data_IF_055441796035
#
_entry.id   IF_055441796035
#
_cell.length_a   1.000
_cell.length_b   1.000
_cell.length_c   1.000
_cell.angle_alpha   90.00
_cell.angle_beta   90.00
_cell.angle_gamma   90.00
#
_symmetry.space_group_name_H-M   'P 1'
#
loop_
_entity.id
_entity.type
_entity.pdbx_description
1 polymer ?
#
# COMPACT_ATOMS: atom_id res chain seq x y z
N UNK A 1 17.95 -32.51 -0.08
CA UNK A 1 16.71 -32.22 0.41
C UNK A 1 16.72 -30.59 -0.31
N UNK A 2 16.33 -30.38 -1.85
CA UNK A 2 16.51 -29.39 -2.65
C UNK A 2 15.28 -28.47 -2.45
N UNK A 3 14.52 -27.66 -1.37
CA UNK A 3 13.65 -26.63 -1.85
C UNK A 3 13.21 -26.38 -3.15
N UNK A 4 11.93 -26.62 -3.28
CA UNK A 4 11.52 -26.60 -4.74
C UNK A 4 11.58 -24.91 -4.71
N UNK A 5 12.54 -24.19 -5.65
CA UNK A 5 12.02 -23.25 -5.74
C UNK A 5 10.99 -22.56 -6.22
N UNK A 6 10.65 -20.72 -5.92
CA UNK A 6 9.62 -20.37 -5.43
C UNK A 6 8.67 -19.70 -7.08
N UNK A 7 9.63 -20.29 -7.97
CA UNK A 7 9.06 -20.02 -9.53
C UNK A 7 7.83 -19.99 -9.85
N UNK A 8 6.58 -21.14 -8.78
CA UNK A 8 5.06 -21.61 -9.05
C UNK A 8 4.46 -20.93 -8.18
N UNK A 9 4.74 -20.44 -7.22
CA UNK A 9 3.61 -19.64 -6.04
C UNK A 9 3.59 -18.13 -6.06
N UNK A 10 2.82 -17.76 -6.79
CA UNK A 10 2.34 -16.23 -6.88
C UNK A 10 1.69 -16.55 -6.28
N UNK A 11 1.60 -15.41 -5.01
CA UNK A 11 0.05 -15.08 -4.17
C UNK A 11 -0.17 -14.00 -4.43
N UNK A 12 -1.92 -14.03 -4.53
CA UNK A 12 -2.96 -13.47 -5.25
C UNK A 12 -2.64 -12.34 -4.89
N UNK A 13 -2.23 -11.29 -4.13
CA UNK A 13 -2.13 -10.12 -4.14
C UNK A 13 -0.83 -9.55 -5.11
N UNK A 14 -0.18 -10.52 -5.88
CA UNK A 14 0.71 -10.22 -6.66
C UNK A 14 0.32 -9.18 -7.58
N UNK A 15 -0.86 -9.66 -8.28
CA UNK A 15 -1.69 -8.71 -9.31
C UNK A 15 -2.25 -7.43 -8.99
N UNK A 16 -1.51 -7.10 -7.66
CA UNK A 16 -1.96 -5.80 -7.46
C UNK A 16 -0.33 -4.84 -7.20
N UNK A 17 0.82 -5.24 -7.18
CA UNK A 17 1.76 -5.30 -6.98
C UNK A 17 3.10 -5.41 -8.25
N UNK A 18 3.88 -4.45 -8.05
CA UNK A 18 4.90 -4.49 -9.52
C UNK A 18 5.81 -5.37 -8.98
N UNK A 19 6.82 -5.45 -7.45
CA UNK A 19 7.58 -6.53 -7.25
C UNK A 19 6.87 -8.27 -7.27
N UNK A 20 8.00 -9.14 -7.84
CA UNK A 20 7.40 -10.78 -7.86
C UNK A 20 7.55 -10.97 -6.84
N UNK A 21 6.55 -12.24 -6.44
CA UNK A 21 6.72 -12.89 -5.54
C UNK A 21 8.47 -13.53 -4.89
N UNK A 22 8.35 -13.82 -3.77
CA UNK A 22 9.15 -14.58 -2.81
C UNK A 22 9.48 -14.69 -1.65
N UNK A 23 10.74 -15.19 -1.20
CA UNK A 23 10.93 -14.93 -0.05
C UNK A 23 11.34 -13.74 0.96
N UNK A 24 11.08 -13.99 1.95
CA UNK A 24 11.85 -12.23 2.64
C UNK A 24 13.50 -12.70 3.03
N UNK A 25 14.34 -11.94 2.97
CA UNK A 25 15.51 -11.80 3.82
C UNK A 25 15.30 -11.59 5.45
N UNK A 26 14.25 -10.45 5.38
CA UNK A 26 13.77 -10.59 6.85
C UNK A 26 12.98 -10.60 7.87
N UNK A 27 12.70 -12.17 7.18
CA UNK A 27 11.80 -13.30 7.62
C UNK A 27 12.00 -14.95 7.08
N UNK A 28 13.36 -14.73 7.55
CA UNK A 28 13.93 -15.90 6.80
C UNK A 28 13.34 -16.98 6.91
N UNK A 29 12.31 -17.06 8.46
CA UNK A 29 11.99 -18.33 8.84
C UNK A 29 10.53 -18.58 8.01
N UNK A 30 10.11 -17.74 7.69
CA UNK A 30 8.90 -17.35 6.54
C UNK A 30 8.41 -18.01 5.29
N UNK A 31 8.53 -19.30 4.93
CA UNK A 31 8.70 -19.95 4.05
C UNK A 31 6.77 -20.22 3.08
N UNK A 32 5.51 -20.05 3.58
CA UNK A 32 4.57 -20.31 3.16
C UNK A 32 3.72 -18.53 2.76
N UNK A 33 2.70 -19.07 2.02
CA UNK A 33 1.99 -18.18 1.65
C UNK A 33 0.86 -18.53 2.66
N UNK A 34 0.19 -16.90 3.36
CA UNK A 34 -0.51 -17.35 4.19
C UNK A 34 -2.12 -15.99 3.74
N UNK A 35 -2.85 -15.90 4.64
CA UNK A 35 -4.08 -15.03 4.31
C UNK A 35 -3.47 -13.57 4.61
N UNK A 36 -4.57 -12.50 3.95
CA UNK A 36 -4.36 -11.40 4.91
C UNK A 36 -5.05 -11.01 5.95
N UNK A 37 -5.78 -11.69 6.45
CA UNK A 37 -6.66 -12.02 7.87
C UNK A 37 -5.33 -12.36 8.82
N UNK A 38 -3.96 -13.47 8.53
CA UNK A 38 -3.43 -13.96 9.52
C UNK A 38 -2.11 -12.94 9.34
N UNK A 39 -2.67 -11.62 8.38
CA UNK A 39 -1.30 -11.00 8.95
C UNK A 39 -1.72 -9.94 9.99
N UNK A 40 -1.03 -10.70 11.20
CA UNK A 40 -1.36 -9.72 12.54
C UNK A 40 -0.11 -9.17 13.28
N UNK A 41 0.92 -9.05 12.52
CA UNK A 41 2.88 -8.30 13.27
C UNK A 41 1.70 -6.86 13.81
N UNK A 42 2.80 -6.58 14.53
CA UNK A 42 2.10 -5.55 15.84
C UNK A 42 3.02 -4.34 14.37
N UNK A 43 2.27 -3.28 13.70
CA UNK A 43 2.65 -2.25 12.95
C UNK A 43 2.76 -0.90 13.63
N UNK A 44 2.38 -1.21 15.34
CA UNK A 44 2.26 0.26 16.29
C UNK A 44 3.43 0.90 15.97
N UNK A 45 4.49 0.84 16.25
CA UNK A 45 6.40 1.45 16.45
C UNK A 45 6.11 2.15 14.71
N UNK A 46 5.85 1.29 13.91
CA UNK A 46 5.98 1.62 12.47
C UNK A 46 4.95 2.70 11.92
N UNK A 47 4.02 2.74 12.87
CA UNK A 47 3.01 3.48 12.13
C UNK A 47 3.17 5.02 12.96
N UNK A 48 3.57 4.89 14.06
CA UNK A 48 4.54 5.70 14.99
C UNK A 48 5.61 6.89 13.77
N UNK A 49 6.44 5.72 13.45
CA UNK A 49 7.68 6.66 12.71
C UNK A 49 7.22 7.11 11.82
N UNK A 50 5.89 6.81 10.56
CA UNK A 50 5.41 7.30 9.73
C UNK A 50 4.23 8.76 9.98
N UNK A 51 4.10 9.01 11.31
CA UNK A 51 3.37 9.55 12.33
C UNK A 51 1.80 9.44 11.47
N UNK A 52 1.39 8.30 11.54
CA UNK A 52 -0.13 7.86 11.56
C UNK A 52 -0.65 7.56 12.73
N UNK A 53 -1.71 7.68 12.95
CA UNK A 53 -2.44 7.52 13.97
C UNK A 53 -3.11 5.87 13.91
N UNK A 54 -2.58 5.55 15.24
CA UNK A 54 -3.38 3.84 15.00
C UNK A 54 -4.90 3.92 14.78
N UNK A 55 -5.54 4.41 15.23
CA UNK A 55 -7.45 4.10 14.98
C UNK A 55 -7.62 4.28 13.71
N UNK A 56 -6.68 4.35 12.41
CA UNK A 56 -7.38 4.88 11.10
C UNK A 56 -6.64 3.14 10.22
N UNK A 57 -5.82 2.21 10.92
CA UNK A 57 -5.17 0.92 10.56
C UNK A 57 -4.96 0.10 11.85
N UNK A 58 -6.41 -0.83 11.61
CA UNK A 58 -6.24 -1.35 12.93
C UNK A 58 -4.97 -2.93 12.86
N UNK A 59 -5.01 -2.94 11.51
CA UNK A 59 -4.21 -4.57 11.56
C UNK A 59 -2.84 -4.36 10.01
N UNK A 60 -2.15 -5.33 10.12
CA UNK A 60 -1.46 -5.82 9.15
C UNK A 60 -1.77 -5.25 7.95
N UNK A 61 -2.78 -6.53 8.00
CA UNK A 61 -3.35 -6.67 6.92
C UNK A 61 -4.08 -5.68 5.81
N UNK A 62 -4.42 -4.46 6.91
CA UNK A 62 -5.52 -3.29 6.42
C UNK A 62 -4.36 -2.55 6.32
N UNK A 63 -3.05 -2.48 6.68
CA UNK A 63 -2.19 -1.48 6.08
C UNK A 63 -1.51 -2.11 4.54
N UNK A 64 -1.39 -3.31 4.81
CA UNK A 64 -0.64 -3.77 3.00
C UNK A 64 -1.76 -3.65 2.02
N UNK A 65 -3.06 -3.58 2.62
CA UNK A 65 -4.48 -3.42 1.27
C UNK A 65 -4.46 -2.01 1.16
N UNK A 66 -4.21 -1.09 2.35
CA UNK A 66 -4.25 0.32 1.84
C UNK A 66 -3.28 0.85 1.01
N UNK A 67 -1.52 0.16 0.78
CA UNK A 67 -0.53 0.51 0.20
C UNK A 67 -0.71 0.03 -1.07
N UNK A 68 -1.66 -1.05 -1.64
CA UNK A 68 -1.99 -1.56 -2.76
C UNK A 68 -3.04 -0.78 -3.37
N UNK A 69 -3.57 0.65 -2.61
CA UNK A 69 -4.71 1.15 -2.84
C UNK A 69 -6.06 -0.12 -2.75
N UNK A 70 -6.02 -0.77 -2.20
CA UNK A 70 -7.36 -1.49 -2.04
C UNK A 70 -8.13 -0.82 -0.70
N UNK A 71 -9.21 -0.02 -0.55
CA UNK A 71 -9.64 0.06 0.13
C UNK A 71 -11.04 -0.86 1.22
N UNK A 72 -10.77 -1.52 1.11
CA UNK A 72 -11.71 -2.58 1.58
C UNK A 72 -11.00 -3.78 2.22
N UNK A 73 -11.31 -4.75 2.92
CA UNK A 73 -10.36 -5.63 3.45
C UNK A 73 -10.91 -6.96 2.45
N UNK A 74 -10.33 -8.02 2.05
CA UNK A 74 -10.76 -9.39 1.53
C UNK A 74 -9.55 -10.47 2.56
N UNK A 75 -10.28 -10.64 3.06
CA UNK A 75 -9.77 -11.93 3.69
C UNK A 75 -9.12 -13.04 3.18
N UNK A 76 -9.30 -13.54 1.98
CA UNK A 76 -9.01 -15.16 1.09
C UNK A 76 -7.89 -14.85 0.46
N UNK A 77 -7.23 -13.09 0.55
CA UNK A 77 -6.44 -13.18 -0.28
C UNK A 77 -4.75 -13.48 0.45
N UNK A 78 -4.00 -14.11 -0.43
CA UNK A 78 -3.14 -14.70 0.05
C UNK A 78 -1.82 -13.48 -0.61
N UNK A 79 -1.05 -13.82 0.36
CA UNK A 79 0.35 -12.80 0.46
C UNK A 79 1.79 -13.63 0.59
N UNK A 80 2.93 -13.41 0.26
CA UNK A 80 4.13 -14.08 0.06
C UNK A 80 4.83 -13.27 1.18
N UNK A 81 5.71 -13.90 1.87
CA UNK A 81 7.10 -13.45 2.89
C UNK A 81 7.39 -12.38 2.20
N UNK A 82 7.97 -12.26 0.94
CA UNK A 82 8.83 -10.98 0.36
C UNK A 82 7.41 -9.77 0.37
N UNK A 83 6.44 -9.97 -0.36
CA UNK A 83 5.29 -8.99 -0.31
C UNK A 83 4.64 -8.35 0.98
N UNK A 84 4.55 -9.60 2.12
CA UNK A 84 3.64 -9.44 3.66
C UNK A 84 5.67 -8.27 4.10
N UNK A 85 6.58 -8.52 3.83
CA UNK A 85 7.80 -7.65 4.20
C UNK A 85 7.48 -6.52 3.74
N UNK A 86 7.62 -5.86 2.41
CA UNK A 86 7.66 -4.72 1.49
C UNK A 86 6.86 -4.14 1.85
N UNK A 87 5.53 -4.62 2.00
CA UNK A 87 4.08 -3.87 1.98
C UNK A 87 4.01 -3.65 3.10
N UNK A 88 4.31 -4.41 4.53
CA UNK A 88 4.09 -4.03 5.77
C UNK A 88 5.18 -3.45 6.47
N UNK A 89 5.30 -4.03 7.60
CA UNK A 89 6.10 -3.17 8.70
C UNK A 89 8.10 -3.06 8.08
N UNK A 90 8.64 -3.79 6.76
CA UNK A 90 9.63 -3.21 5.95
C UNK A 90 9.67 -2.39 4.66
N UNK A 91 7.91 -1.58 4.41
CA UNK A 91 8.04 -0.97 3.87
C UNK A 91 8.96 0.75 4.51
N UNK A 92 9.41 1.59 3.71
CA UNK A 92 10.10 2.72 4.06
C UNK A 92 9.51 3.77 2.59
N UNK A 93 9.41 4.94 3.59
CA UNK A 93 8.94 6.26 2.57
C UNK A 93 10.19 6.75 2.45
N UNK A 94 9.94 7.67 1.21
CA UNK A 94 10.61 8.46 0.68
C UNK A 94 10.73 9.53 1.25
N UNK A 95 12.47 10.12 1.27
CA UNK A 95 12.94 11.29 2.23
C UNK A 95 12.27 12.44 1.17
N UNK A 96 11.10 12.46 0.20
CA UNK A 96 10.77 14.08 -0.61
C UNK A 96 9.15 13.49 -0.90
N UNK A 97 8.66 14.54 -0.71
CA UNK A 97 7.49 15.14 -1.07
C UNK A 97 6.98 13.74 -1.97
N UNK A 98 5.45 13.10 -1.68
CA UNK A 98 4.95 12.00 -2.68
C UNK A 98 4.01 12.22 -3.47
N UNK A 99 3.64 13.72 -2.91
CA UNK A 99 2.40 13.83 -3.61
C UNK A 99 2.94 13.94 -5.78
N UNK A 100 1.55 13.40 -6.26
CA UNK A 100 1.92 13.38 -7.76
C UNK A 100 2.10 14.60 -8.57
N UNK A 101 1.68 15.59 -8.09
CA UNK A 101 1.84 16.84 -8.58
C UNK A 101 2.89 17.85 -8.29
N UNK A 102 3.60 17.24 -7.00
CA UNK A 102 4.73 17.90 -6.66
C UNK A 102 5.89 18.35 -7.53
N UNK A 103 6.42 19.11 -7.82
CA UNK A 103 7.63 19.31 -8.75
C UNK A 103 9.15 19.53 -7.79
N UNK A 104 10.22 18.55 -7.73
CA UNK A 104 11.02 18.75 -6.95
C UNK A 104 11.15 18.46 -5.78
N UNK A 105 12.41 18.43 -5.09
CA UNK A 105 12.95 17.57 -3.70
C UNK A 105 12.49 18.60 -2.93
N UNK A 106 11.74 18.09 -1.73
CA UNK A 106 11.20 19.09 -0.33
C UNK A 106 10.57 17.63 0.55
N UNK A 107 11.47 17.78 1.93
CA UNK A 107 11.25 16.70 2.63
C UNK A 107 9.55 17.22 2.96
N UNK A 108 9.33 15.79 3.15
CA UNK A 108 8.07 15.73 3.77
C UNK A 108 7.80 15.85 5.23
N UNK A 109 6.52 16.63 4.99
CA UNK A 109 5.97 16.72 7.08
C UNK A 109 5.33 15.80 7.93
N UNK A 110 4.17 15.39 6.91
CA UNK A 110 3.72 13.86 7.43
C UNK A 110 3.27 12.95 6.77
N UNK A 111 2.69 11.63 7.27
CA UNK A 111 2.12 10.52 6.53
C UNK A 111 1.11 10.59 6.06
N UNK A 112 1.01 9.92 4.66
CA UNK A 112 -0.40 9.89 4.28
C UNK A 112 -1.02 8.87 4.77
N UNK A 113 -2.73 9.25 5.34
CA UNK A 113 -3.59 8.26 5.91
C UNK A 113 -4.23 7.95 4.36
N UNK A 114 -5.23 6.44 5.01
CA UNK A 114 -5.87 5.96 4.19
C UNK A 114 -6.75 6.64 3.18
N UNK A 115 -7.41 7.39 3.86
CA UNK A 115 -8.48 8.49 3.21
C UNK A 115 -8.00 9.35 2.60
N UNK A 116 -6.50 10.27 3.20
CA UNK A 116 -6.05 10.82 1.72
C UNK A 116 -5.51 10.05 0.67
N UNK A 117 -4.93 8.87 0.80
CA UNK A 117 -4.34 7.90 -0.46
C UNK A 117 -5.59 7.76 -1.40
N UNK A 118 -7.09 7.46 -0.80
CA UNK A 118 -8.04 7.00 -1.54
C UNK A 118 -8.30 8.39 -2.45
N UNK A 119 -8.27 9.66 -1.83
CA UNK A 119 -8.66 10.77 -2.46
C UNK A 119 -7.53 10.94 -3.78
N UNK A 120 -6.17 11.14 -3.09
CA UNK A 120 -5.03 11.15 -4.21
C UNK A 120 -5.45 10.35 -5.26
N UNK A 121 -5.40 9.15 -4.94
CA UNK A 121 -5.97 7.96 -6.08
C UNK A 121 -7.12 8.38 -6.83
N UNK A 122 -8.07 8.84 -6.43
CA UNK A 122 -9.35 9.19 -6.91
C UNK A 122 -8.86 10.51 -7.78
N UNK A 123 -8.82 11.60 -7.16
CA UNK A 123 -8.39 12.53 -8.50
C UNK A 123 -7.14 12.85 -9.16
N UNK A 124 -6.22 12.38 -8.93
CA UNK A 124 -4.93 12.00 -9.57
C UNK A 124 -4.82 10.73 -10.94
N UNK A 125 -5.55 10.00 -10.47
CA UNK A 125 -5.35 8.37 -10.88
C UNK A 125 -3.84 8.18 -10.54
N UNK A 126 -3.55 8.74 -9.56
CA UNK A 126 -1.72 8.06 -8.68
C UNK A 126 -1.76 7.41 -7.13
N UNK A 127 -1.64 6.52 -6.96
CA UNK A 127 -1.63 5.77 -5.41
C UNK A 127 -0.26 6.43 -5.07
N UNK A 128 -0.62 6.90 -4.28
CA UNK A 128 0.47 7.18 -3.33
C UNK A 128 0.04 6.19 -1.71
N UNK A 129 1.15 5.40 -1.60
CA UNK A 129 0.73 4.73 -0.97
C UNK A 129 0.68 4.97 0.76
N UNK A 130 -0.23 4.31 1.95
CA UNK A 130 -0.15 4.72 2.56
C UNK A 130 1.26 4.77 3.93
N UNK A 131 1.17 6.17 4.54
CA UNK A 131 2.53 6.28 5.38
C UNK A 131 3.87 7.05 4.18
N UNK A 132 2.83 7.26 3.01
CA UNK A 132 3.83 8.08 2.07
C UNK A 132 4.23 9.46 2.46
N UNK A 133 5.36 10.50 2.69
CA UNK A 133 5.10 11.57 3.06
C UNK A 133 4.96 12.75 2.11
N UNK A 134 3.78 13.67 2.66
CA UNK A 134 3.76 14.73 1.14
C UNK A 134 3.95 16.09 2.30
N UNK A 135 4.91 16.78 1.66
CA UNK A 135 4.86 18.34 2.05
C UNK A 135 4.02 19.53 2.39
N UNK A 136 4.37 20.47 3.75
CA UNK A 136 2.78 20.68 4.28
C UNK A 136 2.45 21.79 3.18
N UNK A 137 3.17 22.27 2.13
CA UNK A 137 1.85 22.75 0.79
C UNK A 137 1.51 22.38 0.11
N UNK A 138 1.93 20.74 -0.62
CA UNK A 138 0.85 19.64 -1.07
C UNK A 138 -0.14 19.39 0.13
N UNK A 139 -0.13 19.22 0.96
CA UNK A 139 -0.78 18.76 2.00
C UNK A 139 -2.13 19.98 2.17
N UNK A 140 -1.82 21.43 2.51
CA UNK A 140 -2.50 22.55 2.44
C UNK A 140 -3.28 22.42 0.90
N UNK A 141 -3.29 21.53 0.24
CA UNK A 141 -3.84 21.79 -1.06
C UNK A 141 -5.44 20.59 -1.01
N UNK A 142 -4.91 19.48 -0.13
CA UNK A 142 -5.85 18.13 0.18
C UNK A 142 -7.19 18.96 1.06
N UNK A 143 -8.27 18.75 0.59
CA UNK A 143 -9.26 19.30 1.54
C UNK A 143 -9.03 18.39 3.01
N UNK A 144 -9.75 19.12 3.93
CA UNK A 144 -9.74 18.60 5.11
C UNK A 144 -10.90 17.16 5.04
N UNK A 145 -10.33 15.82 5.36
CA UNK A 145 -11.14 14.88 5.08
C UNK A 145 -11.48 13.91 6.40
N UNK A 146 -11.57 15.07 7.68
CA UNK A 146 -11.74 14.63 9.19
C UNK A 146 -12.54 13.63 9.30
N UNK A 147 -13.70 14.09 8.71
CA UNK A 147 -15.34 14.00 8.28
C UNK A 147 -16.01 13.27 7.29
N UNK A 148 -14.93 12.36 6.38
CA UNK A 148 -14.91 11.52 5.82
C UNK A 148 -15.21 10.16 6.28
N UNK A 149 -16.52 9.52 6.92
CA UNK A 149 -16.40 8.01 6.81
C UNK A 149 -16.40 7.26 5.86
N UNK A 150 -15.83 6.01 6.16
CA UNK A 150 -15.39 5.02 5.33
C UNK A 150 -17.09 4.30 5.41
N UNK A 151 -18.07 5.25 4.95
CA UNK A 151 -19.77 4.64 4.84
C UNK A 151 -19.68 4.34 2.74
N UNK A 152 -19.76 2.85 2.82
CA UNK A 152 -20.10 2.04 1.50
C UNK A 152 -20.01 2.74 0.44
N UNK A 153 -19.32 3.60 -0.01
CA UNK A 153 -19.14 3.52 -1.99
C UNK A 153 -18.23 2.69 -2.58
N UNK A 154 -18.94 1.35 -2.70
CA UNK A 154 -18.16 0.39 -3.61
C UNK A 154 -17.49 0.83 -4.92
N UNK A 155 -15.95 1.87 -4.84
CA UNK A 155 -15.16 1.60 -6.11
C UNK A 155 -14.49 0.84 -6.21
N UNK A 156 -15.15 -0.17 -6.48
CA UNK A 156 -14.68 -1.59 -7.97
C UNK A 156 -13.52 -0.80 -8.27
N UNK A 157 -12.23 -1.28 -8.03
CA UNK A 157 -11.26 -0.82 -8.57
C UNK A 157 -11.23 -2.16 -9.66
N UNK A 158 -11.23 -1.89 -11.11
CA UNK A 158 -11.12 -2.92 -11.91
C UNK A 158 -9.56 -2.76 -12.25
N UNK A 159 -8.67 -3.87 -12.40
CA UNK A 159 -7.39 -3.93 -12.98
C UNK A 159 -7.68 -4.69 -14.16
N UNK A 160 -7.93 -3.72 -15.46
CA UNK A 160 -6.93 -4.42 -16.74
C UNK A 160 -6.58 -4.53 -16.92
N UNK A 161 -5.54 -5.88 -17.12
CA UNK A 161 -3.75 -5.77 -16.83
C UNK A 161 -3.02 -5.65 -18.04
N UNK A 162 -1.89 -5.06 -18.52
CA UNK A 162 -1.22 -5.15 -19.59
C UNK A 162 0.36 -4.79 -18.73
N UNK A 163 1.37 -5.80 -19.22
CA UNK A 163 2.39 -5.75 -19.14
C UNK A 163 3.36 -5.56 -20.25
N UNK A 164 4.20 -4.78 -20.94
CA UNK A 164 5.23 -4.33 -19.93
C UNK A 164 5.89 -3.05 -20.76
N UNK A 165 7.12 -2.56 -19.94
CA UNK A 165 7.39 -1.55 -19.86
C UNK A 165 7.13 -0.01 -20.05
N UNK A 166 7.44 0.72 -19.13
CA UNK A 166 8.03 2.07 -19.20
C UNK A 166 6.11 2.77 -18.36
N UNK A 167 7.03 3.77 -17.53
CA UNK A 167 6.03 4.64 -17.13
C UNK A 167 4.63 4.70 -16.45
N UNK A 168 5.03 4.22 -14.87
CA UNK A 168 3.42 4.44 -14.10
C UNK A 168 2.11 5.43 -14.70
N UNK A 169 1.51 4.12 -15.32
CA UNK A 169 0.16 4.84 -15.72
C UNK A 169 -0.70 3.65 -14.92
N UNK A 170 -1.54 4.00 -14.00
CA UNK A 170 -2.38 2.29 -13.44
C UNK A 170 -3.83 3.74 -14.04
N UNK A 171 -4.24 3.12 -14.85
CA UNK A 171 -5.58 3.81 -14.99
C UNK A 171 -6.71 3.10 -14.39
N UNK A 172 -7.73 4.49 -13.77
CA UNK A 172 -8.97 3.92 -13.06
C UNK A 172 -10.14 3.93 -14.00
N UNK A 173 -10.66 3.02 -14.42
CA UNK A 173 -12.03 2.69 -14.90
C UNK A 173 -12.76 3.14 -14.39
N UNK A 174 -13.52 4.29 -14.26
CA UNK A 174 -14.92 4.56 -14.07
C UNK A 174 -16.16 4.52 -14.45
N UNK A 175 -16.74 3.58 -14.73
CA UNK A 175 -17.92 3.81 -15.28
C UNK A 175 -18.67 4.43 -14.08
#
# INVERSE_FOLDING_TARGET
MADAPWTERNCSISIFSNSRCGFSNYFPSEHNLITISSCNININSHLQSLQLSKTCIPSEGHLIFFRLGIFTLFCDYTICPHHRATLGIRWRRSVACSHPNHKGKTKPDRGVTPIVSRHLLISTGQLVPVGSGICRTCRGGIPNLDSMSFEDNDVHVSFSGRSPKTRNNFYICIR
#
